data_IF_573568159456
#
_entry.id   IF_573568159456
#
_cell.length_a   1.000
_cell.length_b   1.000
_cell.length_c   1.000
_cell.angle_alpha   90.00
_cell.angle_beta   90.00
_cell.angle_gamma   90.00
#
_symmetry.space_group_name_H-M   'P 1'
#
loop_
_entity.id
_entity.type
_entity.pdbx_description
1 polymer ?
#
# COMPACT_ATOMS: atom_id res chain seq x y z
N UNK A 1 11.05 6.78 38.02
CA UNK A 1 11.05 7.15 36.40
C UNK A 1 10.05 8.16 36.23
N UNK A 2 10.08 9.56 36.11
CA UNK A 2 9.13 10.53 35.42
C UNK A 2 9.03 9.97 34.25
N UNK A 3 7.50 9.59 33.48
CA UNK A 3 7.07 9.79 32.05
C UNK A 3 6.76 10.74 31.78
N UNK A 4 8.03 11.68 30.91
CA UNK A 4 7.98 12.62 29.96
C UNK A 4 6.90 12.59 29.11
N UNK A 5 5.79 13.21 29.44
CA UNK A 5 4.33 13.54 28.64
C UNK A 5 4.93 13.87 27.05
N UNK A 6 4.99 14.09 26.31
CA UNK A 6 4.76 14.49 25.09
C UNK A 6 3.85 15.85 24.91
N UNK A 7 4.32 17.20 23.96
CA UNK A 7 3.30 17.77 23.72
C UNK A 7 1.97 17.74 23.38
N UNK A 8 1.71 16.52 22.14
CA UNK A 8 0.94 16.12 21.93
C UNK A 8 -0.24 14.85 22.38
N UNK A 9 0.50 14.72 23.90
CA UNK A 9 -0.11 13.20 24.64
C UNK A 9 -1.78 13.82 25.00
N UNK A 10 -2.18 15.23 24.65
CA UNK A 10 -3.56 15.76 25.27
C UNK A 10 -4.48 15.15 24.17
N UNK A 11 -4.27 15.39 23.02
CA UNK A 11 -4.72 14.95 21.32
C UNK A 11 -4.94 13.58 21.57
N UNK A 12 -3.96 12.99 22.06
CA UNK A 12 -4.46 10.83 22.51
C UNK A 12 -3.69 10.74 21.37
N UNK A 13 -2.47 11.15 20.54
CA UNK A 13 -1.72 10.70 19.91
C UNK A 13 -1.12 9.48 19.97
N UNK A 14 -0.38 9.75 21.47
CA UNK A 14 0.40 8.79 22.21
C UNK A 14 -0.49 6.64 22.35
N UNK A 15 -1.95 7.43 21.92
CA UNK A 15 -3.13 6.04 22.54
C UNK A 15 -3.66 5.54 21.52
N UNK A 16 -3.49 6.17 20.02
CA UNK A 16 -3.91 5.99 18.94
C UNK A 16 -4.53 4.78 18.14
N UNK A 17 -3.67 3.64 18.97
CA UNK A 17 -3.85 2.54 18.43
C UNK A 17 -4.57 1.50 20.42
N UNK A 18 -4.57 2.38 20.87
CA UNK A 18 -5.13 1.93 22.28
C UNK A 18 -6.50 2.07 22.61
N UNK A 19 -6.68 3.43 21.78
CA UNK A 19 -8.44 3.69 22.18
C UNK A 19 -8.92 3.11 21.67
N UNK A 20 -10.42 2.67 22.86
CA UNK A 20 -11.46 2.15 22.38
C UNK A 20 -12.40 3.10 21.74
N UNK A 21 -12.49 2.97 20.74
CA UNK A 21 -13.47 3.48 19.33
C UNK A 21 -14.72 2.50 19.05
N UNK A 22 -14.90 1.39 20.55
CA UNK A 22 -16.03 0.42 19.91
C UNK A 22 -17.43 1.59 20.26
N UNK A 23 -17.46 2.61 21.05
CA UNK A 23 -18.68 3.47 21.55
C UNK A 23 -18.77 4.59 19.63
N UNK A 24 -18.00 4.74 18.84
CA UNK A 24 -18.10 5.21 17.90
C UNK A 24 -18.39 4.51 17.05
N UNK A 25 -17.28 3.43 16.98
CA UNK A 25 -17.91 1.63 15.91
C UNK A 25 -19.60 1.45 15.81
N UNK A 26 -20.27 1.49 16.64
CA UNK A 26 -21.15 1.22 17.42
C UNK A 26 -22.77 1.98 16.41
N UNK A 27 -22.29 3.44 15.68
CA UNK A 27 -23.10 4.20 14.73
C UNK A 27 -22.42 3.60 13.31
N UNK A 28 -21.52 2.69 12.76
CA UNK A 28 -21.19 2.35 11.81
C UNK A 28 -20.75 0.72 11.44
N UNK A 29 -20.52 0.12 10.30
CA UNK A 29 -20.44 -1.01 10.44
C UNK A 29 -18.77 -1.53 10.36
N UNK A 30 -18.64 -1.74 11.60
CA UNK A 30 -16.96 -1.82 12.11
C UNK A 30 -16.14 -2.54 11.48
N UNK A 31 -14.82 -2.47 11.08
CA UNK A 31 -14.23 -3.72 10.22
C UNK A 31 -14.28 -5.17 11.43
N UNK A 32 -13.80 -6.21 10.72
CA UNK A 32 -13.72 -7.72 11.12
C UNK A 32 -12.90 -7.84 11.65
N UNK A 33 -12.80 -7.93 13.02
CA UNK A 33 -11.64 -8.41 14.14
C UNK A 33 -11.44 -9.64 13.68
N UNK A 34 -10.74 -10.74 13.73
CA UNK A 34 -10.26 -12.12 13.62
C UNK A 34 -9.57 -12.51 14.79
N UNK A 35 -9.49 -13.97 15.32
CA UNK A 35 -8.55 -14.50 15.98
C UNK A 35 -8.17 -14.99 15.34
N UNK A 36 -8.70 -15.30 13.76
CA UNK A 36 -7.18 -16.52 12.93
C UNK A 36 -5.90 -16.12 13.99
N UNK A 37 -5.01 -17.33 13.60
CA UNK A 37 -3.95 -17.26 13.55
C UNK A 37 -3.31 -18.43 12.64
N UNK A 38 -3.24 -18.70 11.71
CA UNK A 38 -3.34 -19.77 10.39
C UNK A 38 -2.23 -18.98 9.21
N UNK A 39 -1.04 -19.19 9.44
CA UNK A 39 -0.36 -18.71 8.59
C UNK A 39 0.00 -20.38 7.66
N UNK A 40 -0.28 -19.90 6.27
CA UNK A 40 0.51 -20.72 5.28
C UNK A 40 1.72 -20.95 5.34
N UNK A 41 2.57 -22.43 5.58
CA UNK A 41 3.59 -22.13 4.97
C UNK A 41 3.87 -21.84 3.54
N UNK A 42 4.90 -21.03 3.66
CA UNK A 42 5.63 -20.80 1.91
C UNK A 42 6.70 -20.99 1.54
N UNK A 43 7.25 -21.30 0.50
CA UNK A 43 8.64 -21.14 -0.24
C UNK A 43 8.85 -20.36 -0.99
N UNK A 44 9.71 -19.20 -1.06
CA UNK A 44 10.19 -18.11 -1.76
C UNK A 44 9.44 -18.28 -3.23
N UNK A 45 8.83 -17.95 -4.22
CA UNK A 45 8.74 -17.70 -5.51
C UNK A 45 9.30 -17.03 -6.58
N UNK A 46 9.86 -16.00 -5.98
CA UNK A 46 10.81 -14.98 -7.07
C UNK A 46 10.43 -15.42 -8.24
N UNK A 47 8.83 -15.09 -8.72
CA UNK A 47 8.12 -15.48 -9.85
C UNK A 47 7.62 -13.89 -10.66
N UNK A 48 7.89 -13.76 -11.86
CA UNK A 48 6.65 -13.29 -12.55
C UNK A 48 5.25 -13.92 -13.05
N UNK A 49 4.63 -14.47 -12.35
CA UNK A 49 3.23 -14.88 -13.03
C UNK A 49 2.59 -13.92 -13.71
N UNK A 50 2.06 -14.42 -15.10
CA UNK A 50 1.13 -13.69 -16.50
C UNK A 50 -0.07 -14.52 -16.25
N UNK A 51 -0.98 -13.52 -15.61
CA UNK A 51 -2.36 -14.07 -15.19
C UNK A 51 -3.60 -13.19 -14.80
N UNK A 52 -4.87 -13.35 -14.68
CA UNK A 52 -5.68 -12.84 -14.03
C UNK A 52 -5.81 -12.34 -12.54
N UNK A 53 -5.25 -11.42 -12.09
CA UNK A 53 -5.10 -11.04 -10.69
C UNK A 53 -6.30 -10.94 -9.94
N UNK A 54 -7.66 -11.19 -10.28
CA UNK A 54 -8.64 -11.65 -9.73
C UNK A 54 -8.61 -12.94 -8.97
N UNK A 55 -7.89 -13.56 -9.69
CA UNK A 55 -8.03 -15.08 -9.52
C UNK A 55 -6.32 -15.43 -9.49
N UNK A 56 -5.66 -15.80 -8.03
CA UNK A 56 -4.13 -15.74 -8.10
C UNK A 56 -3.83 -17.15 -7.46
N UNK A 57 -4.65 -18.19 -7.98
CA UNK A 57 -4.14 -19.49 -7.89
C UNK A 57 -3.00 -20.54 -7.28
N UNK A 58 -2.16 -19.67 -7.97
CA UNK A 58 -0.55 -19.98 -7.68
C UNK A 58 -0.16 -19.33 -6.33
N UNK A 59 -0.62 -18.73 -5.76
CA UNK A 59 -0.45 -18.05 -4.45
C UNK A 59 -1.01 -18.70 -3.65
N UNK A 60 -0.88 -19.59 -2.25
CA UNK A 60 -1.47 -19.88 -1.17
C UNK A 60 -2.15 -18.89 -0.59
N UNK A 61 -3.09 -19.68 -0.01
CA UNK A 61 -4.06 -18.49 1.16
C UNK A 61 -3.35 -18.39 2.42
N UNK A 62 -3.47 -17.06 2.90
CA UNK A 62 -2.97 -16.90 4.09
C UNK A 62 -1.33 -16.69 3.95
N UNK A 63 -0.44 -16.93 3.31
CA UNK A 63 0.83 -17.00 2.95
C UNK A 63 1.41 -15.62 3.03
N UNK A 64 0.49 -14.36 2.28
CA UNK A 64 1.24 -13.46 2.30
C UNK A 64 1.41 -12.58 3.37
N UNK A 65 2.74 -11.74 3.71
CA UNK A 65 3.07 -10.79 4.42
C UNK A 65 2.78 -9.49 4.41
N UNK A 66 3.03 -8.89 3.06
CA UNK A 66 2.47 -7.51 2.34
C UNK A 66 2.41 -7.76 1.20
N UNK A 67 1.26 -6.77 0.28
CA UNK A 67 0.87 -6.26 -0.82
C UNK A 67 1.04 -5.21 -1.09
N UNK A 68 2.33 -4.95 -1.92
CA UNK A 68 2.56 -3.75 -2.47
C UNK A 68 2.32 -3.41 -3.48
N UNK A 69 1.30 -2.40 -3.96
CA UNK A 69 0.83 -2.27 -5.53
C UNK A 69 0.39 -1.15 -5.87
N UNK A 70 0.21 -0.48 -7.09
CA UNK A 70 0.19 0.87 -7.60
C UNK A 70 -1.26 0.33 -9.15
N UNK A 71 -2.48 0.30 -8.28
CA UNK A 71 -3.22 0.20 -9.88
C UNK A 71 -3.34 1.04 -11.16
N UNK A 72 -3.54 0.05 -12.17
CA UNK A 72 -3.81 1.62 -13.00
C UNK A 72 -4.39 2.87 -12.64
N UNK A 73 -4.92 4.08 -12.90
CA UNK A 73 -5.45 5.02 -12.49
C UNK A 73 -6.69 5.19 -13.28
N UNK A 74 -6.71 4.90 -14.45
CA UNK A 74 -8.05 5.08 -15.13
C UNK A 74 -7.96 6.46 -15.71
N UNK A 75 -6.86 6.88 -16.19
CA UNK A 75 -6.46 7.93 -16.33
C UNK A 75 -6.88 8.56 -18.35
N UNK A 76 -7.23 7.25 -19.15
CA UNK A 76 -7.09 7.28 -20.35
C UNK A 76 -5.90 7.32 -21.37
N UNK A 77 -4.22 6.83 -20.71
CA UNK A 77 -3.77 6.13 -20.95
C UNK A 77 -3.08 5.17 -22.01
N UNK A 78 -2.27 5.40 -23.19
CA UNK A 78 -2.40 4.67 -23.92
C UNK A 78 -2.03 2.90 -23.09
N UNK A 79 -0.95 2.76 -21.98
CA UNK A 79 -1.07 1.29 -21.25
C UNK A 79 -1.90 0.84 -21.23
N UNK A 80 -3.26 1.78 -20.78
CA UNK A 80 -4.53 1.12 -20.33
C UNK A 80 -5.32 0.57 -21.29
N UNK A 81 -5.11 1.14 -22.41
CA UNK A 81 -5.53 0.88 -23.81
C UNK A 81 -5.14 -0.71 -23.81
N UNK A 82 -3.76 -0.73 -23.89
CA UNK A 82 -2.92 -1.91 -24.44
C UNK A 82 -3.01 -3.15 -23.28
N UNK A 83 -3.34 -2.52 -21.98
CA UNK A 83 -4.43 -3.86 -20.95
C UNK A 83 -5.61 -4.49 -21.36
N UNK A 84 -6.19 -3.52 -22.86
CA UNK A 84 -7.68 -3.86 -22.64
C UNK A 84 -8.31 -5.22 -23.76
N UNK A 85 -7.20 -5.43 -24.56
CA UNK A 85 -7.19 -6.29 -25.45
C UNK A 85 -8.31 -7.78 -24.56
N UNK A 86 -8.44 -7.97 -23.22
CA UNK A 86 -8.99 -8.75 -22.73
C UNK A 86 -9.46 -8.17 -21.46
N UNK A 87 -10.07 -7.02 -21.38
CA UNK A 87 -11.08 -6.40 -19.89
C UNK A 87 -10.36 -5.36 -19.37
N UNK A 88 -10.21 -4.14 -20.23
CA UNK A 88 -10.70 -3.08 -19.70
C UNK A 88 -11.65 -2.19 -19.38
N UNK A 89 -11.63 -1.98 -17.97
CA UNK A 89 -13.25 -1.71 -17.93
C UNK A 89 -13.13 -0.27 -18.51
N UNK A 90 -14.83 -0.29 -19.48
CA UNK A 90 -15.21 0.66 -19.90
C UNK A 90 -15.63 1.82 -19.30
N UNK A 91 -15.77 2.16 -17.79
CA UNK A 91 -16.38 2.99 -17.22
C UNK A 91 -15.44 2.97 -16.04
N UNK A 92 -15.73 3.97 -15.32
CA UNK A 92 -15.00 4.38 -13.96
C UNK A 92 -15.62 3.45 -12.75
N UNK A 93 -17.19 2.80 -12.60
CA UNK A 93 -17.56 1.57 -12.05
C UNK A 93 -16.93 0.43 -12.17
N UNK A 94 -16.74 0.13 -13.41
CA UNK A 94 -16.01 -1.28 -13.39
C UNK A 94 -14.80 -0.73 -13.38
N UNK A 95 -13.84 -0.47 -13.53
CA UNK A 95 -12.45 -0.36 -12.67
C UNK A 95 -12.79 -0.32 -11.59
N UNK A 96 -13.46 0.50 -10.63
CA UNK A 96 -13.67 0.34 -9.62
C UNK A 96 -13.96 -1.22 -8.81
N UNK A 97 -15.33 -1.82 -9.70
CA UNK A 97 -15.21 -3.03 -9.52
C UNK A 97 -14.23 -4.07 -9.76
N UNK A 98 -13.50 -4.12 -10.73
CA UNK A 98 -12.13 -4.41 -10.93
C UNK A 98 -11.10 -4.53 -9.74
N UNK A 99 -10.48 -3.13 -9.60
CA UNK A 99 -9.94 -3.31 -8.02
C UNK A 99 -10.48 -3.65 -6.44
N UNK A 100 -11.85 -3.77 -6.47
CA UNK A 100 -12.72 -4.49 -5.92
C UNK A 100 -12.33 -6.23 -5.63
N UNK A 101 -12.53 -6.68 -6.68
CA UNK A 101 -12.13 -8.32 -7.28
C UNK A 101 -10.72 -8.47 -6.73
N UNK A 102 -10.02 -7.78 -7.28
CA UNK A 102 -8.51 -8.00 -6.97
C UNK A 102 -8.15 -7.74 -5.59
N UNK A 103 -8.25 -6.81 -5.00
CA UNK A 103 -8.07 -6.66 -3.65
C UNK A 103 -9.02 -7.23 -2.66
N UNK A 104 -10.21 -8.27 -3.13
CA UNK A 104 -10.68 -9.14 -2.52
C UNK A 104 -9.95 -10.60 -2.61
N UNK A 105 -9.18 -10.88 -3.42
CA UNK A 105 -7.89 -11.58 -4.24
C UNK A 105 -7.00 -11.75 -3.18
N UNK A 106 -6.62 -10.54 -2.98
CA UNK A 106 -4.87 -10.09 -2.24
C UNK A 106 -5.52 -10.02 -0.81
N UNK A 107 -6.23 -9.96 -0.18
CA UNK A 107 -7.06 -10.04 1.17
C UNK A 107 -7.52 -11.66 1.38
N UNK A 108 -7.54 -12.75 0.44
CA UNK A 108 -7.60 -13.59 0.53
C UNK A 108 -6.26 -14.50 0.52
N UNK A 109 -4.98 -13.87 0.32
CA UNK A 109 -3.91 -14.46 0.06
C UNK A 109 -3.27 -13.89 1.11
N UNK A 110 -3.43 -12.81 1.92
CA UNK A 110 -2.82 -11.78 3.18
C UNK A 110 -3.15 -13.16 3.87
N UNK A 111 -1.71 -13.29 4.90
CA UNK A 111 -1.68 -13.54 5.78
C UNK A 111 -2.70 -13.20 7.19
N UNK A 112 -2.96 -13.71 8.22
CA UNK A 112 -3.64 -12.91 9.48
C UNK A 112 -2.77 -11.67 10.22
N UNK A 113 -3.38 -10.53 10.25
CA UNK A 113 -2.36 -9.51 10.39
C UNK A 113 -1.62 -8.82 9.41
N UNK A 114 -1.81 -9.53 7.86
CA UNK A 114 -0.68 -8.92 6.75
C UNK A 114 -1.31 -7.43 6.14
N UNK A 115 -0.45 -7.07 5.62
CA UNK A 115 -1.07 -5.82 5.33
C UNK A 115 -0.89 -5.47 3.21
N UNK A 116 -2.14 -4.38 3.50
CA UNK A 116 -1.73 -4.16 1.83
C UNK A 116 -1.15 -2.45 1.89
N UNK A 117 -0.76 -2.03 1.20
CA UNK A 117 -0.38 -1.05 0.77
C UNK A 117 -0.62 -0.33 -0.92
N UNK A 118 -1.47 0.15 -1.16
CA UNK A 118 -1.59 0.73 -2.56
C UNK A 118 -1.97 1.98 -2.64
N UNK A 119 -0.50 2.35 -3.67
CA UNK A 119 -0.16 3.78 -3.84
C UNK A 119 -1.19 3.94 -5.35
N UNK A 120 -2.00 5.28 -4.90
CA UNK A 120 -2.63 6.10 -6.00
C UNK A 120 -2.40 7.43 -6.25
N UNK A 121 -2.58 7.59 -7.00
CA UNK A 121 -2.62 9.67 -7.79
C UNK A 121 -4.26 10.03 -7.68
N UNK A 122 -4.73 10.77 -7.13
CA UNK A 122 -5.82 11.59 -7.41
C UNK A 122 -5.45 12.72 -8.51
N UNK A 123 -5.83 11.75 -9.53
CA UNK A 123 -5.79 12.68 -11.18
C UNK A 123 -6.65 13.53 -11.24
N UNK A 124 -6.53 15.07 -11.50
CA UNK A 124 -6.95 16.19 -11.78
C UNK A 124 -8.23 15.62 -12.70
N UNK A 125 -9.17 15.35 -12.78
CA UNK A 125 -10.38 15.05 -13.46
C UNK A 125 -11.85 16.43 -13.23
N UNK A 126 -12.26 16.44 -14.48
CA UNK A 126 -13.93 17.46 -13.99
C UNK A 126 -14.98 16.67 -14.52
N UNK A 127 -15.33 16.67 -13.36
CA UNK A 127 -15.54 17.20 -11.68
C UNK A 127 -14.15 16.06 -11.14
N UNK A 128 -13.70 17.00 -10.49
CA UNK A 128 -12.61 16.28 -9.75
C UNK A 128 -13.47 14.88 -8.90
N UNK A 129 -12.93 13.77 -8.61
CA UNK A 129 -12.38 12.74 -8.00
C UNK A 129 -11.68 12.00 -7.94
N UNK A 130 -11.76 11.53 -5.78
CA UNK A 130 -10.62 11.19 -5.20
C UNK A 130 -10.30 9.58 -5.34
N UNK A 131 -9.58 9.51 -6.47
CA UNK A 131 -9.42 7.72 -6.56
C UNK A 131 -8.71 7.14 -4.89
N UNK A 132 -7.91 7.99 -4.21
CA UNK A 132 -7.46 7.60 -2.68
C UNK A 132 -9.07 7.42 -1.94
N UNK A 133 -10.32 8.08 -1.68
CA UNK A 133 -11.13 7.96 -1.02
C UNK A 133 -11.81 6.71 -1.37
N UNK A 134 -11.82 6.44 -3.44
CA UNK A 134 -12.49 5.23 -3.12
C UNK A 134 -12.42 3.96 -3.28
N UNK A 135 -10.47 3.99 -3.24
CA UNK A 135 -9.94 3.11 -3.17
C UNK A 135 -9.86 2.61 -0.98
N UNK A 136 -10.23 3.43 -0.31
CA UNK A 136 -9.96 3.48 1.17
C UNK A 136 -11.84 3.02 1.36
N UNK A 137 -12.79 3.49 0.68
CA UNK A 137 -13.61 2.61 0.53
C UNK A 137 -13.72 1.12 0.65
N UNK A 138 -13.11 0.70 -0.68
CA UNK A 138 -12.79 -0.77 -0.42
C UNK A 138 -12.46 -1.46 -0.12
N UNK A 139 -11.32 -1.03 0.60
CA UNK A 139 -10.45 -1.81 1.76
C UNK A 139 -11.46 -1.79 3.11
N UNK A 140 -11.96 -0.87 3.35
CA UNK A 140 -12.52 -0.66 4.71
C UNK A 140 -13.80 -0.91 4.75
N UNK A 141 -14.65 -0.75 3.69
CA UNK A 141 -16.29 -0.53 3.52
C UNK A 141 -16.83 -1.89 2.55
N UNK A 142 -16.14 -2.18 2.00
CA UNK A 142 -16.66 -2.84 1.09
C UNK A 142 -15.59 -4.40 1.74
N UNK A 143 -13.73 -4.41 1.77
CA UNK A 143 -13.49 -5.91 2.02
C UNK A 143 -13.54 -5.74 4.06
N UNK A 144 -13.77 -5.23 4.42
CA UNK A 144 -13.98 -4.75 5.85
C UNK A 144 -12.18 -5.20 6.70
N UNK A 145 -11.36 -4.59 5.80
CA UNK A 145 -9.97 -4.31 6.15
C UNK A 145 -9.78 -3.67 7.14
N UNK A 146 -8.49 -3.88 8.19
CA UNK A 146 -8.81 -2.64 9.30
C UNK A 146 -7.57 -1.74 8.45
N UNK A 147 -8.48 -0.31 8.09
CA UNK A 147 -7.79 0.82 8.17
C UNK A 147 -6.23 1.11 9.09
N UNK A 148 -5.16 1.35 8.76
CA UNK A 148 -3.79 1.42 8.80
C UNK A 148 -3.51 3.08 8.89
N UNK A 149 -3.35 3.67 8.38
CA UNK A 149 -3.63 5.37 8.03
C UNK A 149 -3.03 5.38 6.18
N UNK A 150 -2.68 6.60 6.21
CA UNK A 150 -2.27 6.69 4.64
C UNK A 150 -0.85 7.59 4.83
N UNK A 151 -0.07 7.25 3.76
CA UNK A 151 1.58 7.75 3.26
C UNK A 151 1.37 8.84 2.48
N UNK A 152 1.57 10.27 3.00
CA UNK A 152 1.60 11.43 1.57
C UNK A 152 2.94 11.04 0.98
N UNK A 153 3.20 10.37 -0.05
CA UNK A 153 4.19 10.52 -1.04
C UNK A 153 4.70 11.54 -1.48
N UNK A 154 5.55 12.43 -1.36
CA UNK A 154 5.76 14.00 -1.80
C UNK A 154 6.86 13.61 -3.03
N UNK A 155 6.78 13.70 -4.31
CA UNK A 155 7.23 13.21 -5.33
C UNK A 155 8.51 14.25 -5.87
N UNK A 156 7.93 15.58 -5.32
CA UNK A 156 8.68 16.72 -5.85
C UNK A 156 7.95 17.93 -4.73
N UNK A 157 9.19 18.74 -4.69
CA UNK A 157 9.52 20.14 -3.91
C UNK A 157 9.79 21.41 -4.93
N UNK A 158 8.44 22.16 -4.88
CA UNK A 158 8.82 23.51 -5.68
C UNK A 158 7.97 24.02 -6.90
N UNK A 159 8.19 24.59 -7.35
CA UNK A 159 7.60 24.90 -9.01
C UNK A 159 7.23 23.87 -9.78
N UNK A 160 7.92 23.42 -10.31
CA UNK A 160 8.36 22.49 -11.22
C UNK A 160 7.36 21.08 -11.09
N UNK A 161 6.14 21.43 -11.02
CA UNK A 161 4.67 20.26 -10.85
C UNK A 161 4.00 20.91 -13.08
N UNK A 162 2.95 20.22 -12.80
CA UNK A 162 2.21 20.26 -14.14
C UNK A 162 1.50 21.76 -14.59
N UNK A 163 1.75 22.39 -15.53
CA UNK A 163 1.59 23.65 -15.88
C UNK A 163 0.15 24.19 -15.71
N UNK A 164 -0.77 23.53 -15.47
CA UNK A 164 -2.00 23.16 -15.74
C UNK A 164 -2.39 24.50 -14.65
N UNK A 165 -2.36 25.28 -14.48
CA UNK A 165 -2.31 26.26 -13.45
C UNK A 165 -4.02 27.32 -12.97
N UNK A 166 -4.40 26.86 -14.06
CA UNK A 166 -5.94 27.38 -14.69
C UNK A 166 -6.03 29.07 -14.61
N UNK A 167 -6.82 29.77 -13.92
CA UNK A 167 -6.08 31.08 -13.51
C UNK A 167 -5.14 31.72 -13.21
N UNK A 168 -4.10 32.14 -13.44
CA UNK A 168 -2.80 32.56 -13.42
C UNK A 168 -2.46 33.62 -12.80
N UNK A 169 -2.39 33.49 -11.33
CA UNK A 169 -2.66 34.55 -10.58
C UNK A 169 -3.91 35.61 -10.02
N UNK A 170 -4.90 34.88 -10.27
CA UNK A 170 -6.09 35.55 -10.26
C UNK A 170 -7.16 34.03 -9.51
N UNK A 171 -7.99 34.99 -8.79
CA UNK A 171 -8.77 33.94 -7.98
C UNK A 171 -9.90 33.59 -8.81
N UNK A 172 -9.92 33.50 -10.52
CA UNK A 172 -11.16 32.99 -10.78
C UNK A 172 -11.03 31.27 -11.10
N UNK A 173 -10.67 31.02 -11.46
CA UNK A 173 -10.17 29.05 -10.79
C UNK A 173 -8.56 28.78 -10.86
N UNK A 174 -8.01 29.49 -10.13
CA UNK A 174 -6.58 28.50 -9.88
C UNK A 174 -7.06 26.68 -9.69
N UNK A 175 -5.88 25.95 -10.26
CA UNK A 175 -5.74 24.97 -10.36
C UNK A 175 -4.84 24.01 -9.31
N UNK A 176 -5.16 23.06 -8.76
CA UNK A 176 -4.19 22.72 -7.59
C UNK A 176 -3.03 21.52 -8.53
N UNK A 177 -1.84 21.86 -8.40
CA UNK A 177 -0.55 21.06 -8.79
C UNK A 177 -0.56 19.79 -7.94
N UNK A 178 -0.31 18.50 -8.76
CA UNK A 178 -0.22 17.03 -8.25
C UNK A 178 1.16 16.92 -7.77
N UNK A 179 1.64 17.28 -6.69
CA UNK A 179 3.17 17.07 -6.09
C UNK A 179 2.66 15.50 -5.36
N UNK A 180 1.92 14.93 -5.09
CA UNK A 180 1.77 14.15 -3.88
C UNK A 180 1.20 12.57 -4.35
N UNK A 181 1.39 11.64 -4.12
CA UNK A 181 0.56 10.14 -3.98
C UNK A 181 0.21 9.60 -2.60
N UNK A 182 -0.74 8.84 -2.54
CA UNK A 182 -1.11 8.11 -1.14
C UNK A 182 -0.77 6.57 -1.15
N UNK A 183 -0.37 6.31 -0.24
CA UNK A 183 0.24 5.36 -0.10
C UNK A 183 -1.11 4.90 1.34
N UNK A 184 -2.06 3.83 0.55
CA UNK A 184 -3.74 3.73 2.21
C UNK A 184 -2.63 2.22 2.02
N UNK A 185 -2.82 2.02 3.64
CA UNK A 185 -2.02 1.25 4.39
C UNK A 185 -3.12 0.27 4.93
N UNK A 186 -3.73 -0.63 4.80
CA UNK A 186 -5.10 -1.58 5.75
C UNK A 186 -4.24 -3.25 6.07
N UNK A 187 -4.79 -3.77 6.80
CA UNK A 187 -4.38 -4.75 7.54
C UNK A 187 -5.60 -6.05 7.46
N UNK A 188 -5.21 -7.50 7.17
CA UNK A 188 -6.69 -8.54 7.33
C UNK A 188 -6.60 -9.14 8.62
N UNK A 189 -7.97 -8.28 8.93
CA UNK A 189 -8.65 -8.73 10.44
C UNK A 189 -8.17 -8.40 11.84
N UNK A 190 -6.76 -8.31 12.18
CA UNK A 190 -5.97 -8.01 12.90
C UNK A 190 -5.06 -6.99 12.82
N UNK A 191 -4.71 -5.95 14.32
CA UNK A 191 -3.40 -5.00 14.03
C UNK A 191 -2.30 -5.56 14.12
N UNK A 192 -2.01 -6.16 14.59
CA UNK A 192 -0.65 -7.16 14.45
C UNK A 192 -0.26 -8.68 13.79
N UNK A 193 0.84 -9.02 13.40
CA UNK A 193 1.10 -10.06 12.76
C UNK A 193 0.43 -11.58 13.88
N UNK A 194 -0.89 -12.20 13.44
CA UNK A 194 -1.20 -13.16 14.16
C UNK A 194 -0.62 -13.97 14.88
N UNK A 195 1.09 -14.24 14.18
CA UNK A 195 1.97 -15.65 14.58
C UNK A 195 3.30 -14.79 15.35
N UNK A 196 3.67 -14.13 16.57
CA UNK A 196 4.48 -13.23 16.84
C UNK A 196 6.32 -13.90 16.14
N UNK A 197 6.92 -12.88 16.29
CA UNK A 197 8.32 -13.17 16.04
C UNK A 197 8.92 -14.92 16.62
N UNK A 198 9.64 -14.73 17.84
CA UNK A 198 9.27 -16.02 18.60
C UNK A 198 8.60 -16.98 18.01
N UNK A 199 7.79 -16.86 18.36
CA UNK A 199 6.49 -18.54 17.76
C UNK A 199 6.91 -19.19 16.01
N UNK A 200 7.03 -17.69 15.22
CA UNK A 200 7.61 -17.82 14.18
C UNK A 200 9.01 -18.36 13.68
N UNK A 201 9.70 -17.91 14.63
CA UNK A 201 10.99 -18.47 14.23
C UNK A 201 10.80 -20.46 14.64
N UNK A 202 9.96 -20.55 16.39
CA UNK A 202 9.78 -22.13 16.19
C UNK A 202 9.26 -22.82 15.13
N UNK A 203 8.74 -21.66 14.51
CA UNK A 203 8.01 -23.06 13.21
C UNK A 203 8.53 -23.17 11.67
N UNK A 204 9.82 -22.21 11.94
CA UNK A 204 10.67 -22.25 11.01
C UNK A 204 9.68 -21.43 9.51
N UNK A 205 8.62 -20.26 10.39
CA UNK A 205 8.41 -19.00 9.52
C UNK A 205 9.69 -18.20 9.29
N UNK A 206 9.34 -17.31 8.60
CA UNK A 206 10.29 -15.72 8.69
C UNK A 206 10.09 -14.69 9.92
N UNK A 207 11.35 -14.50 10.66
CA UNK A 207 11.20 -13.80 11.96
C UNK A 207 12.40 -13.34 12.12
N UNK A 208 13.25 -12.71 11.26
CA UNK A 208 14.19 -11.79 11.43
C UNK A 208 13.82 -10.04 11.00
N UNK A 209 13.89 -9.51 11.85
CA UNK A 209 13.88 -7.89 10.95
C UNK A 209 15.11 -7.35 10.69
N UNK A 210 15.36 -6.90 9.06
CA UNK A 210 16.26 -5.96 8.91
C UNK A 210 16.13 -4.97 9.30
N UNK A 211 15.11 -4.43 10.13
CA UNK A 211 14.82 -3.00 9.75
C UNK A 211 15.88 -2.28 10.97
N UNK A 212 16.45 -0.73 10.95
CA UNK A 212 17.40 -0.68 12.11
C UNK A 212 16.34 0.61 12.83
N UNK A 213 17.05 1.23 14.08
CA UNK A 213 15.98 1.85 14.87
C UNK A 213 15.54 3.42 13.91
N UNK A 214 16.94 3.53 13.21
CA UNK A 214 16.73 5.58 12.35
C UNK A 214 15.61 4.36 11.41
N UNK A 215 16.07 3.65 10.50
CA UNK A 215 14.80 3.36 9.81
C UNK A 215 13.20 3.36 10.23
N UNK A 216 13.29 2.70 10.96
CA UNK A 216 12.01 2.92 11.98
C UNK A 216 11.30 3.83 11.92
N UNK A 217 12.21 5.05 12.84
CA UNK A 217 11.63 6.39 12.94
C UNK A 217 11.38 7.09 12.02
N UNK A 218 12.20 6.90 10.95
CA UNK A 218 12.17 7.60 9.42
C UNK A 218 10.48 6.99 8.52
N UNK A 219 10.26 5.37 8.82
CA UNK A 219 9.43 4.85 7.56
C UNK A 219 8.17 4.50 8.58
N UNK A 220 7.71 5.05 9.74
CA UNK A 220 6.91 5.52 10.39
C UNK A 220 6.20 7.00 10.58
N UNK A 221 6.92 7.56 9.97
CA UNK A 221 6.21 8.71 9.15
C UNK A 221 5.09 8.43 8.19
N UNK A 222 4.44 9.62 8.82
CA UNK A 222 2.98 9.46 7.30
C UNK A 222 3.46 10.78 5.94
N UNK A 223 4.69 11.02 6.17
CA UNK A 223 4.72 11.74 4.86
C UNK A 223 6.74 11.51 4.74
N UNK A 224 6.46 11.01 3.06
CA UNK A 224 7.51 10.59 2.85
C UNK A 224 8.24 10.98 1.83
N UNK A 225 9.41 11.88 1.18
CA UNK A 225 9.75 12.79 0.30
C UNK A 225 10.74 11.59 -0.35
N UNK A 226 10.46 11.01 -1.62
CA UNK A 226 10.78 10.16 -2.33
C UNK A 226 11.07 10.89 -3.31
N UNK A 227 12.19 11.33 -4.27
CA UNK A 227 12.43 11.85 -5.76
C UNK A 227 11.48 10.58 -6.59
N UNK A 228 10.65 11.04 -7.85
CA UNK A 228 9.84 10.37 -8.70
C UNK A 228 10.53 9.83 -9.61
N UNK A 229 10.72 8.02 -10.03
CA UNK A 229 11.31 7.78 -10.99
C UNK A 229 11.01 8.42 -12.41
N UNK A 230 12.16 8.57 -13.12
CA UNK A 230 11.90 8.53 -14.70
C UNK A 230 11.47 8.23 -15.67
N UNK A 231 9.90 8.17 -16.46
CA UNK A 231 9.37 6.88 -17.31
C UNK A 231 10.24 6.82 -17.93
N UNK A 232 11.13 7.69 -18.64
CA UNK A 232 11.96 7.42 -20.07
C UNK A 232 12.82 6.37 -19.45
N UNK A 233 13.33 6.38 -18.03
CA UNK A 233 14.56 5.48 -18.04
C UNK A 233 14.07 4.33 -17.35
N UNK A 234 12.62 4.04 -17.08
CA UNK A 234 12.25 2.59 -16.77
C UNK A 234 11.36 1.82 -17.56
N UNK A 235 11.27 2.71 -19.24
CA UNK A 235 10.01 2.43 -20.06
C UNK A 235 8.55 2.31 -19.52
N UNK A 236 8.36 2.35 -18.45
CA UNK A 236 6.92 2.48 -17.69
C UNK A 236 6.42 3.65 -17.51
N UNK A 237 4.99 4.06 -18.04
CA UNK A 237 4.25 5.45 -18.03
C UNK A 237 4.29 6.30 -16.84
N UNK A 238 3.97 5.27 -16.18
CA UNK A 238 4.08 5.73 -14.47
C UNK A 238 4.72 5.30 -13.51
N UNK A 239 6.15 4.71 -13.44
CA UNK A 239 6.79 4.04 -12.48
C UNK A 239 6.74 4.68 -10.93
N UNK A 240 6.70 4.20 -10.40
CA UNK A 240 7.20 4.76 -8.95
C UNK A 240 8.70 3.73 -8.33
N UNK A 241 9.23 4.70 -7.63
CA UNK A 241 10.38 4.90 -7.35
C UNK A 241 10.70 3.83 -6.65
N UNK A 242 12.05 2.54 -6.41
CA UNK A 242 11.92 1.29 -5.85
C UNK A 242 11.80 1.69 -4.27
N UNK A 243 12.45 2.82 -3.78
CA UNK A 243 12.78 3.11 -2.59
C UNK A 243 10.98 3.19 -2.12
N UNK A 244 10.08 3.41 -2.50
CA UNK A 244 8.98 3.25 -1.94
C UNK A 244 8.49 2.06 -1.40
N UNK A 245 8.47 0.66 -2.22
CA UNK A 245 8.41 -0.51 -1.75
C UNK A 245 9.59 -1.22 -0.86
N UNK A 246 10.16 -0.26 -1.19
CA UNK A 246 11.72 -0.63 -0.57
C UNK A 246 11.59 -0.51 1.46
N UNK A 247 10.89 0.62 1.54
CA UNK A 247 10.74 1.16 3.17
C UNK A 247 9.25 0.55 3.24
N UNK A 248 8.56 -0.03 2.79
CA UNK A 248 6.71 -0.75 2.72
C UNK A 248 7.30 -2.35 3.30
N UNK A 249 8.27 -2.96 2.31
CA UNK A 249 8.77 -4.03 2.50
C UNK A 249 10.06 -4.17 3.92
N UNK A 250 10.44 -2.98 4.18
CA UNK A 250 11.34 -3.49 5.18
C UNK A 250 10.49 -3.20 6.95
N UNK A 251 9.38 -2.02 6.71
CA UNK A 251 8.11 -1.68 7.62
C UNK A 251 7.06 -2.64 8.08
N UNK A 252 6.78 -3.95 7.08
CA UNK A 252 5.87 -4.56 7.23
C UNK A 252 6.39 -6.30 7.39
N UNK A 253 7.48 -6.46 6.87
CA UNK A 253 7.89 -7.62 6.51
C UNK A 253 9.14 -8.16 7.73
N UNK A 254 9.00 -9.61 8.11
CA UNK A 254 10.10 -10.34 8.40
C UNK A 254 11.52 -10.63 6.69
N UNK A 255 12.22 -11.17 7.14
CA UNK A 255 13.28 -11.92 6.06
C UNK A 255 12.50 -12.87 5.67
N UNK A 256 12.17 -12.86 4.21
CA UNK A 256 11.61 -14.40 3.69
C UNK A 256 10.45 -14.32 3.90
N UNK A 257 9.99 -13.25 4.01
CA UNK A 257 8.26 -13.59 3.74
C UNK A 257 7.98 -13.24 2.70
N UNK A 258 6.45 -13.35 2.11
CA UNK A 258 6.27 -13.39 0.69
C UNK A 258 5.77 -11.74 0.94
N UNK A 259 6.27 -11.21 -0.34
CA UNK A 259 5.84 -10.11 -0.75
C UNK A 259 4.49 -10.18 -2.57
N UNK A 260 3.61 -9.33 -2.56
CA UNK A 260 2.78 -9.76 -3.44
C UNK A 260 2.46 -8.16 -4.30
N UNK A 261 2.67 -8.47 -5.51
CA UNK A 261 2.05 -7.20 -6.36
C UNK A 261 1.17 -7.78 -7.61
N UNK A 262 -0.10 -7.50 -7.34
CA UNK A 262 -1.06 -7.73 -8.46
C UNK A 262 -0.98 -6.96 -9.79
N UNK A 263 -0.65 -5.91 -9.80
CA UNK A 263 -0.33 -5.08 -10.76
C UNK A 263 1.22 -4.89 -10.90
N UNK A 264 2.16 -5.76 -11.16
CA UNK A 264 3.36 -5.29 -11.09
C UNK A 264 3.75 -4.94 -12.32
N UNK A 265 3.41 -3.71 -13.42
CA UNK A 265 4.07 -3.29 -14.48
C UNK A 265 5.29 -3.57 -14.68
N UNK A 266 6.21 -2.47 -14.35
CA UNK A 266 7.90 -2.74 -14.51
C UNK A 266 8.32 -3.67 -13.72
N UNK A 267 7.66 -3.94 -12.68
CA UNK A 267 8.40 -4.97 -11.89
C UNK A 267 9.61 -4.30 -10.22
N UNK A 268 8.81 -3.27 -10.44
CA UNK A 268 9.70 -2.17 -8.90
C UNK A 268 9.58 -2.84 -7.76
N UNK A 269 8.52 -3.32 -7.69
CA UNK A 269 7.90 -3.92 -6.26
C UNK A 269 9.06 -5.28 -6.09
N UNK A 270 9.14 -6.41 -6.92
CA UNK A 270 10.00 -7.21 -6.91
C UNK A 270 11.88 -6.38 -7.10
N UNK A 271 11.97 -6.10 -7.66
CA UNK A 271 13.26 -5.07 -7.84
C UNK A 271 13.60 -4.69 -6.23
N UNK A 272 12.52 -4.17 -5.47
CA UNK A 272 12.78 -3.81 -4.03
C UNK A 272 12.68 -5.47 -3.10
N UNK A 273 12.00 -5.82 -3.48
CA UNK A 273 12.30 -7.73 -2.57
C UNK A 273 13.55 -7.93 -2.85
N UNK A 274 14.12 -7.99 -3.76
CA UNK A 274 15.51 -8.88 -4.30
C UNK A 274 16.32 -7.74 -3.35
N UNK A 275 16.57 -6.57 -3.25
CA UNK A 275 17.49 -5.78 -2.80
C UNK A 275 17.11 -5.63 -1.40
N UNK A 276 16.37 -5.89 -0.52
CA UNK A 276 15.80 -6.16 0.82
C UNK A 276 16.70 -7.68 0.83
N UNK A 277 16.31 -8.63 0.32
CA UNK A 277 17.11 -10.07 0.51
C UNK A 277 18.02 -10.10 0.38
N UNK A 278 19.15 -9.59 -0.28
CA UNK A 278 20.15 -9.30 -0.60
C UNK A 278 21.33 -8.25 0.35
N UNK A 279 20.36 -7.20 0.69
CA UNK A 279 21.80 -6.18 1.65
C UNK A 279 21.63 -7.18 3.20
N UNK A 280 21.26 -8.36 2.71
CA UNK A 280 21.33 -8.82 4.20
C UNK A 280 22.81 -9.78 4.14
N UNK A 281 23.47 -10.22 2.94
CA UNK A 281 24.74 -11.39 2.72
C UNK A 281 25.85 -10.09 2.93
N UNK A 282 25.82 -9.30 3.48
CA UNK A 282 26.96 -7.94 3.11
C UNK A 282 27.40 -7.39 4.62
N UNK A 283 26.47 -7.64 5.47
CA UNK A 283 26.37 -7.51 6.96
C UNK A 283 26.70 -8.16 7.59
#
# INVERSE_FOLDING_TARGET
MVKRSTSTSAFGVSKRESHDASGFYRRFTPPDLSSDTEVAPYRALDKLIVGDARRMDEVPDSSVALVVTSPPYFAGKEYEEALGEGGVPATYLEYLQLLREVFRECARKLEPGGRIAVNVANLGRRPYRSLSADVIGILQDDLRLLLRGEIIWVKQRGSSGSCAWGSFQRPGNPVLRDLTERVIVASKGRFDRAVPAKVRSRRGLPSDSSMTRDDFMENTLDVWEVPAESATRVGHPAPFPVELPARLIELHTYRGDLVLDPFAGSGTTAVAAVRAALSTQNR
#
